data_IF_622750812132
#
_entry.id   IF_622750812132
#
_cell.length_a   1.000
_cell.length_b   1.000
_cell.length_c   1.000
_cell.angle_alpha   90.00
_cell.angle_beta   90.00
_cell.angle_gamma   90.00
#
_symmetry.space_group_name_H-M   'P 1'
#
loop_
_entity.id
_entity.type
_entity.pdbx_description
1 polymer ?
#
# COMPACT_ATOMS: atom_id res chain seq x y z
N UNK A 1 -0.67 -8.62 4.68
CA UNK A 1 -0.03 -9.02 3.63
C UNK A 1 0.69 -8.61 3.21
N UNK A 2 0.44 -6.96 2.94
CA UNK A 2 1.17 -6.10 2.38
C UNK A 2 2.54 -6.00 2.97
N UNK A 3 2.57 -5.78 4.11
CA UNK A 3 3.79 -5.83 5.40
C UNK A 3 4.90 -7.20 4.80
N UNK A 4 4.08 -8.31 4.57
CA UNK A 4 4.98 -9.80 4.21
C UNK A 4 5.64 -9.42 3.33
N UNK A 5 4.49 -8.85 2.19
CA UNK A 5 5.11 -8.98 0.60
C UNK A 5 6.63 -7.73 1.06
N UNK A 6 6.61 -6.76 1.46
CA UNK A 6 7.85 -5.88 1.24
C UNK A 6 8.73 -6.27 2.62
N UNK A 7 8.77 -6.97 3.44
CA UNK A 7 9.36 -7.72 4.36
C UNK A 7 10.08 -8.73 3.20
N UNK A 8 9.43 -9.49 2.40
CA UNK A 8 10.51 -10.40 1.58
C UNK A 8 11.31 -9.76 0.43
N UNK A 9 11.21 -8.41 -0.11
CA UNK A 9 11.42 -7.70 -1.03
C UNK A 9 12.64 -7.12 -0.20
N UNK A 10 12.75 -6.50 1.20
CA UNK A 10 13.74 -6.12 1.82
C UNK A 10 13.47 -4.44 1.58
N UNK A 11 11.97 -4.11 1.93
CA UNK A 11 11.08 -3.22 1.52
C UNK A 11 10.73 -2.40 3.04
N UNK A 12 11.13 -1.49 3.81
CA UNK A 12 10.68 -1.07 5.33
C UNK A 12 9.42 0.13 4.73
N UNK A 13 8.60 -0.54 5.29
CA UNK A 13 7.15 0.33 5.46
C UNK A 13 7.45 1.76 6.61
N UNK A 14 7.03 2.56 6.12
CA UNK A 14 7.43 3.79 6.85
C UNK A 14 6.27 3.89 7.64
N UNK A 15 4.87 4.32 6.80
CA UNK A 15 3.50 4.31 7.00
C UNK A 15 2.97 3.83 5.40
N UNK A 16 1.45 3.43 5.91
CA UNK A 16 0.83 3.44 5.17
C UNK A 16 -0.78 3.56 5.37
N UNK A 17 -1.46 3.88 4.67
CA UNK A 17 -3.11 4.31 4.47
C UNK A 17 -4.07 3.38 3.50
N UNK A 18 -4.71 2.63 4.48
CA UNK A 18 -5.95 1.40 3.33
C UNK A 18 -6.99 2.16 3.59
N UNK A 19 -7.61 2.77 2.56
CA UNK A 19 -9.00 2.94 2.17
C UNK A 19 -9.91 1.74 1.10
N UNK A 20 -11.45 2.25 1.36
CA UNK A 20 -11.95 1.47 0.76
C UNK A 20 -12.14 1.24 -0.69
N UNK A 21 -11.00 2.09 -1.48
CA UNK A 21 -11.03 2.12 -3.13
C UNK A 21 -9.19 2.23 -3.49
N UNK A 22 -8.61 2.46 -2.31
CA UNK A 22 -7.11 2.82 -2.90
C UNK A 22 -6.09 2.29 -1.66
N UNK A 23 -4.71 2.32 -1.78
CA UNK A 23 -3.64 2.19 -0.74
C UNK A 23 -2.56 2.96 -1.13
N UNK A 24 -2.37 3.97 0.43
CA UNK A 24 -1.04 5.10 0.28
C UNK A 24 0.32 3.59 0.82
N UNK A 25 1.50 4.13 0.69
CA UNK A 25 2.51 3.46 1.32
C UNK A 25 3.47 4.46 0.56
N UNK A 26 3.87 4.73 2.52
CA UNK A 26 5.18 5.90 1.99
C UNK A 26 6.20 4.47 2.79
N UNK A 27 6.96 4.25 1.65
CA UNK A 27 8.35 3.33 1.86
C UNK A 27 9.76 3.62 1.67
N UNK A 28 10.58 2.93 2.26
CA UNK A 28 11.73 3.26 2.07
C UNK A 28 12.65 1.51 1.58
N UNK A 29 13.35 1.84 0.09
CA UNK A 29 13.80 0.62 -0.48
C UNK A 29 15.27 1.04 -1.45
N UNK A 30 15.91 -0.28 -1.81
CA UNK A 30 17.06 -0.19 -2.50
C UNK A 30 16.51 0.73 -3.47
N UNK A 31 17.94 1.48 -4.17
CA UNK A 31 17.75 2.27 -5.47
C UNK A 31 17.86 1.30 -6.44
N UNK A 32 18.59 -0.09 -6.51
CA UNK A 32 18.59 -0.84 -7.14
C UNK A 32 17.62 -1.78 -7.35
N UNK A 33 16.36 -1.80 -6.79
CA UNK A 33 14.95 -2.11 -6.87
C UNK A 33 14.43 -1.28 -8.15
N UNK A 34 13.44 -2.01 -9.16
CA UNK A 34 12.73 -0.94 -9.50
C UNK A 34 11.11 -0.67 -9.11
N UNK A 35 10.79 0.24 -8.51
CA UNK A 35 9.35 1.10 -8.07
C UNK A 35 8.17 0.51 -9.13
N UNK A 36 8.54 -0.27 -10.17
CA UNK A 36 7.56 -1.02 -10.72
C UNK A 36 7.20 -2.51 -10.67
N UNK A 37 8.65 -3.09 -10.57
CA UNK A 37 8.67 -4.27 -9.88
C UNK A 37 8.23 -4.68 -8.47
N UNK A 38 8.22 -3.88 -7.26
CA UNK A 38 7.96 -4.04 -6.05
C UNK A 38 6.08 -3.40 -6.18
N UNK A 39 5.87 -2.64 -7.16
CA UNK A 39 4.58 -2.35 -7.07
C UNK A 39 3.72 -4.07 -7.83
N UNK A 40 4.12 -4.28 -8.91
CA UNK A 40 4.30 -5.33 -9.32
C UNK A 40 3.84 -6.70 -8.67
N UNK A 41 4.95 -6.67 -7.73
CA UNK A 41 5.03 -7.96 -6.44
C UNK A 41 3.80 -7.63 -5.14
N UNK A 42 3.59 -6.51 -4.84
CA UNK A 42 2.66 -5.81 -4.10
C UNK A 42 1.05 -5.96 -4.80
N UNK A 43 0.90 -5.73 -5.98
CA UNK A 43 -0.65 -5.38 -6.62
C UNK A 43 -1.05 -7.11 -6.81
N UNK A 44 0.12 -7.38 -7.42
CA UNK A 44 -0.24 -9.76 -8.23
C UNK A 44 -0.24 -10.32 -6.61
N UNK A 45 0.59 -10.08 -5.51
CA UNK A 45 0.36 -11.13 -4.70
C UNK A 45 -0.70 -10.47 -3.65
N UNK A 46 -1.21 -9.93 -3.53
CA UNK A 46 -2.40 -9.58 -3.30
C UNK A 46 -3.65 -9.68 -3.38
N UNK A 47 -3.71 -9.61 -5.26
CA UNK A 47 -4.66 -9.44 -5.45
C UNK A 47 -5.22 -11.27 -6.00
N UNK A 48 -4.23 -12.04 -5.67
CA UNK A 48 -4.47 -13.23 -5.73
C UNK A 48 -4.66 -14.04 -4.41
N UNK A 49 -3.95 -13.19 -3.27
CA UNK A 49 -4.43 -13.82 -2.68
C UNK A 49 -5.91 -13.22 -1.57
N UNK A 50 -6.38 -12.30 -2.10
CA UNK A 50 -8.15 -11.72 -1.68
C UNK A 50 -8.32 -12.33 -2.30
N UNK A 51 -8.45 -12.79 -3.93
CA UNK A 51 -9.39 -13.73 -4.35
C UNK A 51 -9.59 -14.84 -4.22
N UNK A 52 -8.28 -15.64 -3.57
CA UNK A 52 -8.55 -16.98 -2.66
C UNK A 52 -9.22 -16.79 -1.66
N UNK A 53 -9.37 -15.79 -0.58
CA UNK A 53 -9.86 -15.68 0.70
C UNK A 53 -11.23 -15.36 0.37
N UNK A 54 -11.88 -14.33 -0.65
CA UNK A 54 -13.00 -13.95 -0.84
C UNK A 54 -13.39 -14.35 -2.08
N UNK A 55 -14.11 -15.46 -2.36
CA UNK A 55 -14.12 -15.93 -3.83
C UNK A 55 -15.52 -15.03 -4.28
N UNK A 56 -16.27 -14.18 -3.64
CA UNK A 56 -17.15 -12.99 -3.95
C UNK A 56 -16.51 -11.96 -5.27
N UNK A 57 -15.30 -11.59 -4.89
CA UNK A 57 -14.81 -10.64 -5.55
C UNK A 57 -14.38 -11.18 -7.08
N UNK A 58 -14.10 -12.72 -7.55
CA UNK A 58 -14.16 -13.06 -8.23
C UNK A 58 -15.57 -12.77 -9.52
N UNK A 59 -16.48 -12.58 -8.75
CA UNK A 59 -17.78 -12.46 -9.73
C UNK A 59 -18.27 -10.82 -9.84
N UNK A 60 -17.39 -10.09 -8.80
CA UNK A 60 -17.37 -8.79 -8.47
C UNK A 60 -16.15 -7.66 -10.03
N UNK A 61 -15.36 -8.55 -10.24
CA UNK A 61 -14.41 -8.25 -10.70
C UNK A 61 -13.66 -9.18 -12.08
N UNK A 62 -14.55 -8.84 -12.94
CA UNK A 62 -14.40 -9.84 -14.62
C UNK A 62 -12.87 -10.28 -14.43
N UNK A 63 -12.63 -11.21 -14.73
CA UNK A 63 -11.23 -11.25 -15.49
C UNK A 63 -9.92 -10.98 -13.88
N UNK A 64 -10.47 -11.18 -12.71
CA UNK A 64 -9.60 -11.06 -11.53
C UNK A 64 -8.82 -10.04 -11.33
N UNK A 65 -9.13 -8.76 -11.68
CA UNK A 65 -8.52 -7.72 -11.59
C UNK A 65 -8.98 -6.63 -10.48
N UNK A 66 -7.83 -7.11 -9.26
CA UNK A 66 -8.54 -6.08 -7.93
C UNK A 66 -8.13 -4.81 -8.04
N UNK A 67 -6.77 -4.50 -8.88
CA UNK A 67 -6.10 -3.41 -8.46
C UNK A 67 -6.33 -2.97 -10.18
N UNK A 68 -6.42 -1.55 -10.11
CA UNK A 68 -6.40 -0.77 -11.13
C UNK A 68 -5.26 -1.12 -12.13
N UNK A 69 -5.11 -1.21 -13.65
CA UNK A 69 -3.59 -1.33 -14.08
C UNK A 69 -2.13 -0.64 -13.95
N UNK A 70 -2.68 0.95 -13.57
CA UNK A 70 -1.44 1.90 -13.51
C UNK A 70 -1.53 1.89 -11.63
N UNK A 71 -0.73 2.80 -11.27
CA UNK A 71 -0.15 3.31 -10.06
C UNK A 71 0.21 4.64 -9.96
N UNK A 72 0.62 5.45 -8.87
CA UNK A 72 1.34 6.73 -8.76
C UNK A 72 2.54 6.41 -7.89
N UNK A 73 3.77 7.12 -8.43
CA UNK A 73 4.80 7.14 -7.27
C UNK A 73 5.37 8.32 -7.55
N UNK A 74 5.62 8.70 -6.61
CA UNK A 74 6.39 10.72 -6.80
C UNK A 74 7.29 9.80 -5.30
N UNK A 75 8.64 10.44 -5.57
CA UNK A 75 9.66 10.84 -4.43
C UNK A 75 9.48 11.78 -3.75
N UNK A 76 9.41 11.23 -2.25
CA UNK A 76 9.72 12.26 -1.00
C UNK A 76 10.39 12.40 -1.46
N UNK A 77 10.62 14.41 -0.72
CA UNK A 77 11.96 14.69 -1.63
C UNK A 77 12.51 14.44 0.73
N UNK A 78 13.34 16.29 1.18
CA UNK A 78 13.18 16.10 2.52
C UNK A 78 11.32 16.55 2.54
N UNK A 79 10.73 15.50 2.62
CA UNK A 79 9.77 15.68 3.38
C UNK A 79 9.79 15.73 5.02
N UNK A 80 9.57 16.64 5.26
CA UNK A 80 9.95 17.16 6.89
C UNK A 80 8.98 16.38 8.07
N UNK A 81 9.24 15.94 8.70
CA UNK A 81 8.05 15.35 9.65
C UNK A 81 6.71 16.26 9.99
N UNK A 82 6.99 16.83 9.88
CA UNK A 82 5.47 18.29 9.64
C UNK A 82 4.65 18.21 8.88
N UNK A 83 4.88 18.51 7.03
CA UNK A 83 4.01 18.56 6.19
C UNK A 83 3.68 17.14 6.09
N UNK A 84 3.92 16.05 6.84
CA UNK A 84 3.62 14.63 6.45
C UNK A 84 2.80 14.16 8.06
N UNK A 85 3.41 14.92 9.44
CA UNK A 85 2.32 14.89 9.97
C UNK A 85 0.71 15.65 10.08
N UNK A 86 1.12 16.70 8.86
CA UNK A 86 -0.36 17.53 8.66
C UNK A 86 -1.33 16.43 7.66
N UNK A 87 -0.22 15.75 6.67
CA UNK A 87 -1.22 15.00 5.68
C UNK A 87 -2.07 13.64 6.88
N UNK A 88 -1.16 13.28 7.72
CA UNK A 88 -1.72 12.11 8.73
C UNK A 88 -3.08 12.68 9.76
N UNK A 89 -2.93 13.87 10.05
CA UNK A 89 -3.67 14.90 10.60
C UNK A 89 -5.11 14.17 10.23
N UNK A 90 -5.00 14.78 8.73
CA UNK A 90 -5.98 15.09 7.95
C UNK A 90 -6.90 14.05 7.92
N UNK A 91 -5.82 12.56 7.96
CA UNK A 91 -6.35 11.16 7.50
C UNK A 91 -6.71 10.50 9.12
N UNK A 92 -6.30 10.47 10.07
CA UNK A 92 -6.45 9.95 11.59
C UNK A 92 -7.78 10.36 11.76
N UNK A 93 -8.67 9.19 12.34
CA UNK A 93 -9.73 8.95 12.81
C UNK A 93 -9.39 9.25 14.45
N UNK A 94 -10.01 9.40 15.13
CA UNK A 94 -9.42 9.81 16.89
C UNK A 94 -9.22 8.51 17.67
N UNK A 95 -9.22 7.23 16.95
CA UNK A 95 -9.03 5.76 18.07
C UNK A 95 -7.86 5.12 17.27
N UNK A 96 -7.32 5.67 16.63
CA UNK A 96 -6.03 4.88 15.23
C UNK A 96 -4.92 4.25 16.44
N UNK A 97 -4.74 2.85 16.03
CA UNK A 97 -3.53 2.22 16.92
C UNK A 97 -2.19 2.50 16.49
N UNK A 98 -1.46 2.12 17.25
CA UNK A 98 0.21 2.43 17.08
C UNK A 98 0.67 1.75 15.83
N UNK A 99 -0.06 1.56 15.22
CA UNK A 99 0.59 0.55 13.88
C UNK A 99 0.88 1.39 12.96
N UNK A 100 2.15 1.19 11.93
CA UNK A 100 2.29 2.21 10.81
C UNK A 100 1.46 1.97 9.94
N UNK A 101 0.11 1.81 10.09
CA UNK A 101 -0.97 1.39 8.72
C UNK A 101 -1.87 2.02 9.47
N UNK A 102 -2.41 3.21 9.08
CA UNK A 102 -4.09 4.02 8.89
C UNK A 102 -5.39 3.05 8.35
N UNK A 103 -6.02 2.79 8.84
CA UNK A 103 -7.75 2.29 8.28
C UNK A 103 -8.56 3.99 8.15
N UNK A 104 -8.88 3.94 7.01
CA UNK A 104 -9.72 4.79 6.34
C UNK A 104 -11.27 4.74 5.91
#
# INVERSE_FOLDING_TARGET
>A
MLIQICEAEEVEILKGVVSSDHVHMHIEYSPRQSISFLVKQMKGRSSRKLQQEFPQLSKMYWGKHFWATGYGAWSTGNITDEMFNEYLEHHRKPNSDNSNFILE
#
